data_IF_208482468083
#
_entry.id   IF_208482468083
#
_cell.length_a   1.000
_cell.length_b   1.000
_cell.length_c   1.000
_cell.angle_alpha   90.00
_cell.angle_beta   90.00
_cell.angle_gamma   90.00
#
_symmetry.space_group_name_H-M   'P 1'
#
loop_
_entity.id
_entity.type
_entity.pdbx_description
1 polymer ?
#
# COMPACT_ATOMS: atom_id res chain seq x y z
N UNK A 1 -0.18 -16.53 17.13
CA UNK A 1 -0.86 -15.60 16.42
C UNK A 1 -0.12 -15.97 15.03
N UNK A 2 -0.62 -15.81 13.38
CA UNK A 2 0.02 -15.80 12.47
C UNK A 2 -0.16 -14.52 11.41
N UNK A 3 0.99 -13.81 11.29
CA UNK A 3 0.98 -12.75 10.66
C UNK A 3 0.73 -12.34 9.38
N UNK A 4 0.60 -11.67 8.49
CA UNK A 4 0.89 -12.62 6.67
C UNK A 4 0.29 -10.59 6.09
N UNK A 5 1.20 -10.57 5.03
CA UNK A 5 1.04 -10.00 4.16
C UNK A 5 0.16 -10.10 2.81
N UNK A 6 -0.92 -9.27 2.48
CA UNK A 6 -1.07 -9.54 0.79
C UNK A 6 -0.88 -9.19 -0.07
N UNK A 7 -0.38 -9.96 -1.25
CA UNK A 7 -0.16 -9.34 -2.67
C UNK A 7 -1.05 -9.61 -3.70
N UNK A 8 -1.35 -8.92 -4.49
CA UNK A 8 -1.90 -8.80 -6.12
C UNK A 8 -0.93 -9.31 -7.10
N UNK A 9 -1.39 -10.14 -8.14
CA UNK A 9 -1.02 -10.54 -9.68
C UNK A 9 -0.94 -8.74 -10.26
N UNK A 10 -1.96 -8.15 -10.19
CA UNK A 10 -2.35 -6.76 -10.83
C UNK A 10 -1.22 -6.38 -10.78
N UNK A 11 0.05 -6.30 -10.45
CA UNK A 11 1.34 -5.66 -10.22
C UNK A 11 1.71 -6.33 -12.02
N UNK A 12 1.51 -7.12 -12.23
CA UNK A 12 1.52 -7.81 -13.71
C UNK A 12 0.48 -7.22 -14.98
N UNK A 13 -0.51 -6.39 -14.69
CA UNK A 13 -1.77 -5.97 -15.29
C UNK A 13 -1.45 -4.52 -16.10
N UNK A 14 -1.54 -4.28 -17.33
CA UNK A 14 -1.92 -2.99 -17.25
C UNK A 14 -2.63 -1.99 -17.09
N UNK A 15 -2.22 -0.87 -16.72
CA UNK A 15 -3.12 0.32 -15.31
C UNK A 15 -4.34 0.47 -16.01
N UNK A 16 -4.45 0.49 -17.29
CA UNK A 16 -5.95 0.60 -18.06
C UNK A 16 -7.14 -0.79 -17.58
N UNK A 17 -7.10 -1.99 -17.49
CA UNK A 17 -7.16 -3.25 -17.16
C UNK A 17 -7.49 -3.37 -15.72
N UNK A 18 -6.63 -2.80 -14.99
CA UNK A 18 -6.51 -2.85 -13.05
C UNK A 18 -7.17 -1.68 -12.82
N UNK A 19 -6.27 -1.35 -11.63
CA UNK A 19 -6.25 -1.55 -10.13
C UNK A 19 -6.94 -0.81 -9.19
N UNK A 20 -7.25 -2.11 -8.43
CA UNK A 20 -7.99 -1.14 -7.71
C UNK A 20 -7.72 -2.64 -5.96
N UNK A 21 -6.72 -3.32 -6.63
CA UNK A 21 -6.13 -3.90 -4.61
C UNK A 21 -6.03 -3.20 -4.35
N UNK A 22 -5.93 -3.40 -2.91
CA UNK A 22 -5.12 -2.69 -1.38
C UNK A 22 -4.60 -3.78 -0.77
N UNK A 23 -3.07 -3.64 -0.80
CA UNK A 23 -2.32 -4.30 0.17
C UNK A 23 -2.45 -3.89 1.22
N UNK A 24 -2.73 -5.38 2.01
CA UNK A 24 -2.95 -5.39 3.63
C UNK A 24 -2.63 -6.63 4.47
N UNK A 25 -1.84 -6.07 5.71
CA UNK A 25 -1.27 -6.80 6.48
C UNK A 25 -2.39 -7.01 7.77
N UNK A 26 -2.30 -8.83 8.06
CA UNK A 26 -3.69 -9.64 8.57
C UNK A 26 -3.42 -10.00 10.13
N UNK A 27 -3.59 -10.15 11.22
CA UNK A 27 -3.47 -10.69 12.64
C UNK A 27 -4.00 -12.13 11.81
N UNK A 28 -4.11 -13.29 11.93
CA UNK A 28 -5.16 -14.42 12.34
C UNK A 28 -4.75 -15.40 13.25
N UNK A 29 -5.69 -16.13 13.94
CA UNK A 29 -5.54 -16.98 14.76
C UNK A 29 -4.96 -18.34 13.86
N UNK A 30 -3.92 -19.08 14.11
CA UNK A 30 -3.33 -19.55 13.33
C UNK A 30 -3.97 -21.35 13.12
N UNK A 31 -4.66 -21.48 14.44
CA UNK A 31 -5.60 -22.48 14.44
C UNK A 31 -6.99 -22.87 13.04
N UNK A 32 -7.49 -21.71 13.15
CA UNK A 32 -8.97 -21.90 12.38
C UNK A 32 -8.73 -20.98 11.46
N UNK A 33 -7.96 -19.87 11.08
CA UNK A 33 -7.49 -19.01 10.08
C UNK A 33 -8.44 -18.16 9.97
N UNK A 34 -9.32 -17.53 11.32
CA UNK A 34 -10.18 -15.82 11.84
C UNK A 34 -9.24 -15.02 11.68
N UNK A 35 -9.44 -14.02 11.08
CA UNK A 35 -9.18 -12.85 11.28
C UNK A 35 -9.20 -12.17 12.09
N UNK A 36 -7.72 -11.67 13.01
CA UNK A 36 -8.27 -10.95 14.40
C UNK A 36 -8.47 -9.59 14.28
N UNK A 37 -7.56 -8.82 13.22
CA UNK A 37 -7.24 -7.67 12.53
C UNK A 37 -6.61 -7.27 11.53
N UNK A 38 -6.85 -6.68 10.80
CA UNK A 38 -6.54 -6.63 9.49
C UNK A 38 -6.23 -4.73 9.26
N UNK A 39 -5.36 -4.46 8.92
CA UNK A 39 -4.99 -2.71 8.54
C UNK A 39 -4.85 -2.73 7.06
N UNK A 40 -5.20 -1.79 6.58
CA UNK A 40 -5.04 -1.52 4.58
C UNK A 40 -3.59 -0.58 4.53
N UNK A 41 -3.14 -0.55 3.73
CA UNK A 41 -1.82 0.35 3.26
C UNK A 41 -1.85 1.40 2.64
N UNK A 42 -3.63 1.18 2.14
CA UNK A 42 -3.57 2.29 1.30
C UNK A 42 -5.30 2.96 1.90
N UNK A 43 -5.62 4.13 1.17
CA UNK A 43 -6.95 4.62 1.36
C UNK A 43 -8.22 3.39 0.87
N UNK A 44 -9.20 3.68 1.08
CA UNK A 44 -10.51 3.24 0.65
C UNK A 44 -10.08 3.97 -0.76
N UNK A 45 -10.40 3.26 -2.11
CA UNK A 45 -10.55 3.41 -3.23
C UNK A 45 -11.93 2.94 -3.87
N UNK A 46 -12.91 2.27 -3.07
CA UNK A 46 -14.19 2.34 -3.43
C UNK A 46 -14.35 1.15 -4.83
N UNK A 47 -13.11 0.47 -4.61
CA UNK A 47 -13.17 -0.69 -6.17
C UNK A 47 -13.30 0.43 -7.28
N UNK A 48 -12.86 1.40 -7.15
CA UNK A 48 -12.57 2.33 -8.32
C UNK A 48 -11.32 2.49 -9.00
N UNK A 49 -10.71 2.41 -10.34
CA UNK A 49 -10.01 2.62 -10.94
C UNK A 49 -9.20 4.01 -10.73
N UNK A 50 -7.90 4.03 -11.31
CA UNK A 50 -7.56 5.52 -11.06
C UNK A 50 -7.30 6.45 -9.67
N UNK A 51 -7.33 5.50 -8.69
CA UNK A 51 -7.54 5.86 -7.03
C UNK A 51 -5.86 5.10 -6.85
N UNK A 52 -5.78 5.57 -5.36
CA UNK A 52 -4.52 4.23 -4.90
C UNK A 52 -4.75 2.89 -5.27
N UNK A 53 -4.20 2.35 -5.51
CA UNK A 53 -4.11 1.05 -5.61
C UNK A 53 -2.26 0.15 -5.16
N UNK A 54 -2.43 -0.86 -4.68
CA UNK A 54 -0.59 -1.55 -4.89
C UNK A 54 -0.65 -1.66 -3.48
N UNK A 55 0.61 -1.19 -2.60
CA UNK A 55 0.83 -1.71 -1.35
C UNK A 55 1.06 -3.04 -0.78
N UNK A 56 1.25 -4.12 -1.71
CA UNK A 56 1.45 -5.19 -1.80
C UNK A 56 2.26 -5.10 -0.57
N UNK A 57 2.05 -6.51 0.67
CA UNK A 57 3.48 -6.65 1.37
C UNK A 57 3.64 -8.21 0.76
N UNK A 58 4.96 -8.17 0.23
CA UNK A 58 5.11 -9.67 -0.13
C UNK A 58 6.21 -10.28 0.72
N UNK A 59 6.88 -9.82 1.72
CA UNK A 59 7.47 -9.70 2.98
C UNK A 59 6.41 -10.48 4.34
N UNK A 60 6.69 -12.07 4.50
CA UNK A 60 5.84 -12.56 5.45
C UNK A 60 6.16 -12.37 6.56
N UNK A 61 7.75 -11.81 6.83
CA UNK A 61 8.22 -11.81 8.24
C UNK A 61 8.70 -11.04 9.23
N UNK A 62 7.28 -10.08 9.66
CA UNK A 62 7.80 -8.29 10.02
C UNK A 62 8.47 -8.99 10.88
N UNK A 63 9.15 -7.41 11.60
CA UNK A 63 10.08 -7.31 13.06
C UNK A 63 8.56 -7.24 13.80
N UNK A 64 8.94 -7.37 15.42
CA UNK A 64 8.02 -7.12 16.05
C UNK A 64 8.31 -7.02 17.95
N UNK A 65 8.33 -5.84 17.63
CA UNK A 65 8.83 -5.18 18.82
C UNK A 65 7.98 -4.96 20.11
N UNK A 66 7.91 -6.26 20.97
CA UNK A 66 7.19 -6.40 22.00
C UNK A 66 7.04 -4.86 22.87
N UNK A 67 7.93 -4.61 23.60
CA UNK A 67 8.14 -3.37 24.72
C UNK A 67 7.72 -2.48 24.08
N UNK A 68 7.32 -2.19 22.65
CA UNK A 68 7.27 -1.01 22.69
C UNK A 68 5.34 -0.78 22.04
N UNK A 69 5.16 -2.32 21.93
CA UNK A 69 3.74 -3.21 20.89
C UNK A 69 3.73 -2.59 19.49
N UNK A 70 4.55 -3.12 18.67
CA UNK A 70 4.91 -2.02 17.55
C UNK A 70 4.87 -3.55 16.53
N UNK A 71 4.56 -3.40 15.40
CA UNK A 71 4.99 -4.33 14.14
C UNK A 71 5.45 -3.39 13.20
N UNK A 72 6.88 -3.84 12.67
CA UNK A 72 7.23 -3.04 11.34
C UNK A 72 7.06 -4.01 10.37
N UNK A 73 6.90 -3.05 9.09
CA UNK A 73 6.25 -3.69 7.51
C UNK A 73 6.52 -3.17 6.93
N UNK A 74 7.60 -3.37 5.49
CA UNK A 74 7.35 -3.03 4.29
C UNK A 74 6.81 -3.17 3.32
N UNK A 75 5.95 -1.91 3.11
CA UNK A 75 4.89 -2.28 2.21
C UNK A 75 5.31 -1.60 0.55
N UNK A 76 4.93 -2.51 -0.39
CA UNK A 76 5.57 -2.18 -1.82
C UNK A 76 5.19 -0.75 -2.48
N UNK A 77 5.58 -1.55 -3.60
CA UNK A 77 4.86 0.13 -4.68
C UNK A 77 3.56 0.56 -4.99
N UNK A 78 2.89 1.69 -5.03
CA UNK A 78 2.06 1.83 -5.88
C UNK A 78 1.56 0.99 -7.26
N UNK A 79 0.83 0.67 -7.53
CA UNK A 79 0.04 0.47 -8.88
C UNK A 79 -0.35 1.78 -9.36
N UNK A 80 -1.55 2.30 -8.86
CA UNK A 80 -2.09 3.78 -9.41
C UNK A 80 -2.07 4.32 -8.18
N UNK A 81 -2.06 5.40 -8.44
CA UNK A 81 -2.35 6.98 -7.72
C UNK A 81 -3.13 7.91 -8.24
N UNK A 82 -3.75 8.79 -7.62
CA UNK A 82 -5.11 9.94 -8.37
C UNK A 82 -4.66 10.83 -8.85
N UNK A 83 -5.21 11.26 -10.26
CA UNK A 83 -4.63 11.88 -11.18
C UNK A 83 -4.04 13.21 -11.01
N UNK A 84 -4.55 14.05 -9.69
CA UNK A 84 -4.39 15.42 -8.98
C UNK A 84 -2.88 14.93 -8.33
N UNK A 85 -2.59 13.95 -7.97
CA UNK A 85 -1.36 13.46 -7.47
C UNK A 85 -0.12 13.28 -8.24
N UNK A 86 -0.74 12.23 -9.50
CA UNK A 86 0.61 12.45 -10.58
C UNK A 86 0.63 13.35 -11.15
N UNK A 87 -0.02 14.56 -11.06
CA UNK A 87 0.11 15.70 -12.38
C UNK A 87 1.19 16.74 -11.34
N UNK A 88 0.72 16.69 -9.98
CA UNK A 88 1.87 17.44 -9.29
C UNK A 88 2.88 16.90 -9.00
N UNK A 89 3.21 15.05 -9.40
CA UNK A 89 4.31 14.83 -8.74
C UNK A 89 5.13 15.11 -10.11
N UNK A 90 4.70 14.84 -11.64
CA UNK A 90 5.36 15.40 -12.80
C UNK A 90 6.01 17.03 -12.67
N UNK A 91 4.88 17.84 -12.18
CA UNK A 91 5.52 19.23 -11.96
C UNK A 91 6.73 19.46 -11.30
N UNK A 92 6.48 18.33 -10.22
CA UNK A 92 7.71 18.39 -9.37
C UNK A 92 9.38 17.88 -9.82
N UNK A 93 8.87 16.59 -10.81
CA UNK A 93 10.11 15.92 -11.23
C UNK A 93 10.46 16.88 -12.15
N UNK A 94 9.99 17.86 -13.08
CA UNK A 94 10.72 19.21 -13.96
C UNK A 94 10.69 19.66 -13.29
N UNK A 95 11.17 20.09 -12.01
CA UNK A 95 11.77 21.26 -10.96
C UNK A 95 13.08 21.04 -10.84
N UNK A 96 14.12 22.30 -11.33
CA UNK A 96 15.94 22.08 -11.45
C UNK A 96 15.63 22.66 -9.62
N UNK A 97 14.95 23.53 -9.05
CA UNK A 97 14.99 24.42 -7.67
C UNK A 97 14.91 23.06 -6.43
N UNK A 98 15.21 23.11 -5.55
CA UNK A 98 15.14 21.99 -4.30
C UNK A 98 13.63 21.92 -3.96
N UNK A 99 13.52 20.77 -4.04
CA UNK A 99 11.70 20.37 -4.15
C UNK A 99 11.49 21.25 -2.54
N UNK A 100 10.31 21.38 -2.52
CA UNK A 100 9.84 21.65 -1.20
C UNK A 100 9.24 20.28 -0.91
N UNK A 101 8.96 19.65 -0.13
CA UNK A 101 8.71 18.86 1.14
C UNK A 101 6.73 19.31 0.96
N UNK A 102 6.28 18.01 0.82
CA UNK A 102 4.82 18.61 0.93
C UNK A 102 3.82 18.86 0.37
N UNK A 103 4.10 19.31 -1.23
CA UNK A 103 3.10 19.79 -2.00
C UNK A 103 2.29 18.71 -3.11
N UNK A 104 3.27 17.59 -3.03
CA UNK A 104 2.13 16.59 -3.52
C UNK A 104 1.58 15.28 -2.87
N UNK A 105 0.67 15.98 -1.50
CA UNK A 105 -0.43 14.92 -0.36
C UNK A 105 -1.06 14.47 -0.80
N UNK A 106 -1.26 13.28 -0.75
CA UNK A 106 -2.29 12.40 -0.41
C UNK A 106 -3.71 12.02 0.60
#
# INVERSE_FOLDING_TARGET
HFYVGTSSSEVTVNIEQCCIFRGSFVKLNARIGKILWRTYMLPDNFGQRGEYAGAAIWGSSPSIDIRRNHVYIGAGNLYSAPKNVRDCQERQNNRTDMPSTDMCGA
#
